data_IF_742763929975
#
_entry.id   IF_742763929975
#
_cell.length_a   1.000
_cell.length_b   1.000
_cell.length_c   1.000
_cell.angle_alpha   90.00
_cell.angle_beta   90.00
_cell.angle_gamma   90.00
#
_symmetry.space_group_name_H-M   'P 1'
#
loop_
_entity.id
_entity.type
_entity.pdbx_description
1 polymer ?
#
# COMPACT_ATOMS: atom_id res chain seq x y z
N UNK A 1 -14.54 14.92 14.70
CA UNK A 1 -13.56 14.39 13.48
C UNK A 1 -12.47 14.44 14.15
N UNK A 2 -11.34 13.31 14.01
CA UNK A 2 -9.89 13.74 14.07
C UNK A 2 -8.85 14.50 13.39
N UNK A 3 -9.18 15.80 13.66
CA UNK A 3 -7.70 17.11 13.25
C UNK A 3 -6.77 15.82 12.71
N UNK A 4 -6.59 15.74 11.27
CA UNK A 4 -5.80 15.07 10.56
C UNK A 4 -4.52 16.08 10.39
N UNK A 5 -4.62 17.68 9.92
CA UNK A 5 -3.66 18.48 9.85
C UNK A 5 -2.51 18.62 10.97
N UNK A 6 -2.71 17.80 12.13
CA UNK A 6 -2.40 17.82 12.94
C UNK A 6 -1.09 16.49 13.02
N UNK A 7 -1.73 15.45 12.35
CA UNK A 7 -0.61 14.15 12.31
C UNK A 7 0.36 14.48 10.93
N UNK A 8 1.53 14.60 11.65
CA UNK A 8 2.98 14.47 10.99
C UNK A 8 3.10 13.02 10.26
N UNK A 9 3.40 13.18 8.96
CA UNK A 9 3.63 12.01 8.73
C UNK A 9 5.03 11.81 7.65
N UNK A 10 5.98 11.04 7.81
CA UNK A 10 7.31 11.26 7.12
C UNK A 10 6.88 10.72 6.13
N UNK A 11 7.60 10.96 4.66
CA UNK A 11 7.37 10.66 3.89
C UNK A 11 9.40 10.39 3.24
N UNK A 12 9.69 9.10 3.18
CA UNK A 12 11.01 8.20 2.52
C UNK A 12 11.21 8.12 1.26
N UNK A 13 11.85 8.23 0.67
CA UNK A 13 12.08 8.27 -0.81
C UNK A 13 11.01 9.12 -1.28
N UNK A 14 10.48 10.49 -1.30
CA UNK A 14 9.67 10.95 -1.54
C UNK A 14 9.56 11.37 -3.30
N UNK A 15 10.44 10.85 -3.91
CA UNK A 15 10.92 11.01 -5.20
C UNK A 15 10.27 12.29 -6.02
N UNK A 16 9.00 12.55 -6.81
CA UNK A 16 8.55 14.03 -6.92
C UNK A 16 7.02 14.16 -6.04
N UNK A 17 7.00 13.19 -5.17
CA UNK A 17 6.19 13.88 -3.92
C UNK A 17 4.80 13.56 -4.16
N UNK A 18 4.41 11.99 -5.31
CA UNK A 18 3.37 11.91 -5.88
C UNK A 18 2.36 10.75 -4.74
N UNK A 19 3.10 10.22 -3.94
CA UNK A 19 2.49 9.61 -2.77
C UNK A 19 2.20 10.52 -1.40
N UNK A 20 3.11 11.78 -1.68
CA UNK A 20 3.11 12.42 -0.28
C UNK A 20 1.71 13.73 -0.74
N UNK A 21 1.44 13.69 -2.58
CA UNK A 21 0.23 14.68 -2.89
C UNK A 21 -0.97 14.06 -2.43
N UNK A 22 -1.38 12.93 -2.42
CA UNK A 22 -2.05 12.15 -2.39
C UNK A 22 -2.64 12.36 -0.86
N UNK A 23 -1.68 12.10 0.29
CA UNK A 23 -1.69 12.10 1.51
C UNK A 23 -2.13 13.71 2.18
N UNK A 24 -1.57 14.36 1.53
CA UNK A 24 -1.98 16.32 1.59
C UNK A 24 -3.36 16.18 0.95
N UNK A 25 -3.51 15.72 -0.03
CA UNK A 25 -4.72 15.63 -0.42
C UNK A 25 -5.93 16.07 0.28
N UNK A 26 -5.73 14.39 1.46
CA UNK A 26 -6.60 13.50 2.27
C UNK A 26 -6.53 14.15 4.02
N UNK A 27 -6.03 15.69 4.00
CA UNK A 27 -5.50 16.53 5.30
C UNK A 27 -4.84 16.39 6.16
N UNK A 28 -3.22 15.45 5.50
CA UNK A 28 -2.27 15.14 6.42
C UNK A 28 -1.14 16.12 6.08
N UNK A 29 -0.24 16.25 7.24
CA UNK A 29 0.76 17.10 7.12
C UNK A 29 1.86 16.28 7.12
N UNK A 30 2.35 16.10 5.47
CA UNK A 30 3.94 15.38 5.09
C UNK A 30 4.68 16.31 5.00
N UNK A 31 5.65 15.70 5.57
CA UNK A 31 7.37 16.37 6.17
C UNK A 31 8.15 15.23 4.95
N UNK A 32 8.57 15.78 3.61
CA UNK A 32 9.67 14.63 2.92
C UNK A 32 11.29 14.48 3.89
N UNK A 33 11.24 13.33 3.84
CA UNK A 33 12.43 13.35 4.32
C UNK A 33 13.71 12.87 2.96
N UNK A 34 14.77 12.36 3.16
CA UNK A 34 15.85 12.33 1.77
C UNK A 34 15.00 11.40 0.85
N UNK A 35 15.80 12.08 -0.09
CA UNK A 35 15.87 11.11 -1.28
C UNK A 35 16.85 12.25 -2.40
N UNK A 36 17.50 10.46 -3.01
CA UNK A 36 18.96 11.33 -3.75
C UNK A 36 18.46 12.59 -5.18
N UNK A 37 17.60 11.88 -5.79
CA UNK A 37 16.79 13.41 -6.09
C UNK A 37 17.13 14.59 -6.15
N UNK A 38 16.87 15.11 -4.68
CA UNK A 38 16.97 16.27 -4.17
C UNK A 38 18.42 16.68 -2.77
N UNK A 39 19.21 15.47 -3.36
CA UNK A 39 20.52 15.39 -2.83
C UNK A 39 20.44 14.77 -1.35
N UNK A 40 19.04 14.37 -0.67
CA UNK A 40 19.48 13.81 0.67
C UNK A 40 19.82 12.15 0.36
N UNK A 41 20.47 12.25 1.15
CA UNK A 41 21.14 10.20 1.28
C UNK A 41 20.56 9.51 2.61
N UNK A 42 19.50 8.81 2.61
CA UNK A 42 18.58 8.10 3.25
C UNK A 42 19.25 7.48 5.44
N UNK A 43 20.94 6.91 4.29
CA UNK A 43 21.88 6.76 5.23
C UNK A 43 22.47 7.55 6.19
N UNK A 44 22.12 8.60 5.75
CA UNK A 44 22.81 9.92 6.99
C UNK A 44 21.11 10.52 7.90
N UNK A 45 20.54 10.13 7.52
CA UNK A 45 19.19 10.25 7.65
C UNK A 45 19.21 9.57 9.10
N UNK A 46 18.54 10.17 10.31
CA UNK A 46 17.70 9.85 11.54
C UNK A 46 16.43 10.38 12.21
N UNK A 47 15.83 10.04 11.70
CA UNK A 47 13.71 10.66 12.04
C UNK A 47 14.12 10.87 13.57
N UNK A 48 13.73 11.87 13.99
CA UNK A 48 13.08 11.41 15.63
C UNK A 48 12.64 11.01 16.02
N UNK A 49 12.90 10.46 17.14
CA UNK A 49 11.73 9.60 18.00
C UNK A 49 10.14 9.76 18.12
N UNK A 50 9.39 9.11 17.81
CA UNK A 50 7.98 9.37 18.46
C UNK A 50 7.54 10.72 17.88
N UNK A 51 8.08 11.90 16.66
CA UNK A 51 7.16 12.58 15.91
C UNK A 51 6.30 12.33 14.63
N UNK A 52 6.73 11.36 14.50
CA UNK A 52 5.98 10.62 13.25
C UNK A 52 4.68 9.74 14.12
N UNK A 53 3.24 10.21 13.44
CA UNK A 53 2.26 9.51 13.69
C UNK A 53 2.59 8.49 12.57
N UNK A 54 3.00 8.22 11.27
CA UNK A 54 2.97 7.31 10.33
C UNK A 54 4.20 7.69 9.65
N UNK A 55 4.79 6.65 8.64
CA UNK A 55 5.80 6.40 7.81
C UNK A 55 5.19 6.15 6.51
N UNK A 56 5.50 7.12 5.33
CA UNK A 56 5.65 6.79 4.38
C UNK A 56 6.55 6.72 2.96
N UNK A 57 6.58 5.86 2.19
CA UNK A 57 8.06 5.81 1.07
C UNK A 57 7.71 4.77 0.19
N UNK A 58 8.18 4.75 -0.92
CA UNK A 58 8.67 4.14 -1.87
C UNK A 58 10.03 4.07 -2.34
N UNK A 59 10.78 2.99 -1.25
CA UNK A 59 12.50 3.02 -1.62
C UNK A 59 12.61 2.22 -3.09
N UNK A 60 14.10 2.43 -3.74
CA UNK A 60 14.17 2.47 -4.90
C UNK A 60 13.68 0.69 -5.36
N UNK A 61 13.01 0.52 -6.37
CA UNK A 61 12.30 -0.72 -6.97
C UNK A 61 13.20 -1.73 -8.11
N UNK A 62 14.62 -0.83 -8.69
CA UNK A 62 15.26 -1.57 -9.80
C UNK A 62 15.53 -2.91 -9.39
N UNK A 63 16.16 -3.47 -8.47
CA UNK A 63 16.52 -4.62 -8.00
C UNK A 63 15.51 -5.82 -7.60
N UNK A 64 14.45 -5.48 -7.79
CA UNK A 64 13.39 -6.18 -7.69
C UNK A 64 12.25 -5.64 -9.17
N UNK A 65 12.52 -5.37 -9.99
CA UNK A 65 11.47 -4.96 -11.32
C UNK A 65 11.52 -6.30 -11.92
N UNK A 66 10.54 -6.29 -12.76
CA UNK A 66 10.77 -7.72 -13.60
C UNK A 66 11.40 -7.38 -15.06
N UNK A 67 11.24 -6.03 -15.15
CA UNK A 67 11.90 -5.49 -16.12
C UNK A 67 13.46 -4.95 -16.30
N UNK A 68 14.45 -5.67 -15.61
CA UNK A 68 15.08 -4.91 -15.39
C UNK A 68 16.24 -6.29 -16.24
N UNK A 69 17.19 -5.43 -16.69
CA UNK A 69 17.86 -6.27 -17.87
C UNK A 69 19.09 -6.49 -17.07
N UNK A 70 19.75 -6.17 -15.95
CA UNK A 70 21.10 -6.31 -15.25
C UNK A 70 21.18 -6.98 -14.22
N UNK A 71 22.30 -7.90 -13.55
CA UNK A 71 21.88 -8.35 -12.41
C UNK A 71 21.73 -7.51 -11.41
N UNK A 72 21.21 -7.58 -10.12
CA UNK A 72 20.55 -7.37 -9.10
C UNK A 72 22.01 -6.23 -8.72
N UNK A 73 21.88 -4.86 -8.18
CA UNK A 73 22.79 -4.01 -7.32
C UNK A 73 23.53 -4.45 -6.32
N UNK A 74 21.98 -5.03 -5.46
CA UNK A 74 22.37 -4.63 -3.80
C UNK A 74 21.46 -3.60 -3.28
N UNK A 75 21.43 -2.72 -4.24
CA UNK A 75 21.23 -1.12 -3.63
C UNK A 75 19.71 -1.28 -3.62
N UNK A 76 18.84 -2.11 -3.92
CA UNK A 76 17.31 -2.15 -3.46
C UNK A 76 17.11 -2.45 -1.99
N UNK A 77 17.77 -3.51 -2.20
CA UNK A 77 18.37 -4.18 -0.38
C UNK A 77 18.59 -3.42 0.43
N UNK A 78 19.44 -3.05 0.26
CA UNK A 78 20.22 -1.56 0.69
C UNK A 78 19.12 -0.64 1.54
N UNK A 79 18.46 0.22 0.63
CA UNK A 79 16.79 0.90 0.88
C UNK A 79 16.21 0.48 1.95
N UNK A 80 15.69 -0.84 1.17
CA UNK A 80 14.61 -1.38 2.32
C UNK A 80 15.36 -1.47 3.10
N UNK A 81 16.66 -1.78 3.66
CA UNK A 81 16.93 -2.12 5.50
C UNK A 81 17.10 -0.53 5.84
N UNK A 82 17.69 0.52 5.37
CA UNK A 82 17.84 2.08 5.36
C UNK A 82 16.01 2.61 5.97
N UNK A 83 15.28 1.91 5.02
CA UNK A 83 13.40 2.30 5.42
C UNK A 83 12.67 1.59 6.67
N UNK A 84 13.31 0.59 6.79
CA UNK A 84 13.21 -0.31 8.15
C UNK A 84 13.89 0.54 9.59
N UNK A 85 15.17 0.49 8.98
CA UNK A 85 16.00 1.69 10.45
C UNK A 85 15.16 2.66 10.51
N UNK A 86 15.20 3.59 9.74
CA UNK A 86 13.98 4.69 9.87
C UNK A 86 12.68 4.92 10.59
N UNK A 87 11.82 3.31 10.27
CA UNK A 87 10.80 3.01 10.57
C UNK A 87 11.21 2.55 12.40
N UNK A 88 11.68 1.83 12.81
CA UNK A 88 12.90 1.17 14.17
C UNK A 88 13.01 3.09 14.80
N UNK A 89 13.62 3.72 14.19
CA UNK A 89 14.35 4.91 15.19
C UNK A 89 12.92 5.90 15.30
N UNK A 90 12.22 6.49 14.35
CA UNK A 90 11.23 7.21 14.19
C UNK A 90 9.64 6.59 15.35
N UNK A 91 9.94 5.22 15.56
CA UNK A 91 8.44 4.72 15.45
C UNK A 91 7.45 4.94 15.95
N UNK A 92 6.66 5.22 14.54
CA UNK A 92 5.55 5.97 14.38
C UNK A 92 4.20 4.58 14.71
N UNK A 93 3.00 5.54 14.55
CA UNK A 93 2.45 4.45 15.07
C UNK A 93 1.75 2.96 14.02
N UNK A 94 2.22 3.73 13.11
CA UNK A 94 1.74 2.92 11.99
C UNK A 94 3.32 3.32 10.30
N UNK A 95 3.28 2.47 9.37
CA UNK A 95 4.22 2.80 8.25
C UNK A 95 3.73 2.00 7.17
N UNK A 96 3.77 2.39 5.70
CA UNK A 96 3.22 2.21 4.78
C UNK A 96 4.58 2.18 3.56
N UNK A 97 5.22 1.17 2.71
CA UNK A 97 5.83 1.13 2.19
C UNK A 97 4.91 0.95 0.58
N UNK A 98 5.38 1.14 -0.80
CA UNK A 98 5.27 0.97 -2.03
C UNK A 98 5.84 0.49 -2.69
N UNK A 99 5.71 -0.85 -3.54
CA UNK A 99 7.00 -0.86 -4.26
C UNK A 99 6.55 -2.42 -5.41
N UNK A 100 7.54 -2.92 -6.08
CA UNK A 100 6.59 -3.86 -7.46
C UNK A 100 6.72 -5.00 -6.34
N UNK A 101 6.21 -5.80 -7.04
CA UNK A 101 5.44 -7.64 -6.49
C UNK A 101 6.71 -7.95 -6.17
N UNK A 102 7.83 -8.42 -6.19
CA UNK A 102 9.14 -8.97 -6.21
C UNK A 102 9.54 -8.32 -4.71
N UNK A 103 9.86 -7.30 -4.24
CA UNK A 103 10.06 -6.84 -3.03
C UNK A 103 10.30 -7.59 -1.74
N UNK A 104 11.46 -7.78 -1.26
CA UNK A 104 11.02 -8.28 -0.19
C UNK A 104 10.21 -7.53 1.24
N UNK A 105 9.57 -8.85 2.16
CA UNK A 105 9.89 -8.13 3.50
C UNK A 105 10.17 -6.93 3.89
N UNK A 106 9.82 -6.06 4.36
CA UNK A 106 10.17 -5.12 5.27
C UNK A 106 10.43 -5.48 6.62
N UNK A 107 11.38 -5.67 7.14
CA UNK A 107 11.61 -6.26 8.48
C UNK A 107 11.73 -4.87 9.41
N UNK A 108 10.40 -4.62 10.18
CA UNK A 108 10.09 -3.40 11.15
C UNK A 108 9.46 -4.67 12.12
N UNK A 109 10.41 -4.32 13.34
CA UNK A 109 10.28 -5.02 15.02
C UNK A 109 9.23 -3.99 15.33
N UNK A 110 7.97 -5.34 16.50
CA UNK A 110 7.01 -4.55 17.34
C UNK A 110 6.02 -4.09 16.14
N UNK A 111 5.50 -4.29 14.54
CA UNK A 111 4.37 -4.05 13.85
C UNK A 111 3.85 -5.07 13.22
N UNK A 112 2.70 -5.30 13.42
CA UNK A 112 1.70 -6.28 12.60
C UNK A 112 2.02 -6.05 11.60
N UNK A 113 2.48 -6.61 10.60
CA UNK A 113 2.51 -6.42 9.28
C UNK A 113 1.08 -7.07 8.44
N UNK A 114 0.99 -6.17 7.12
CA UNK A 114 -0.12 -6.90 6.23
C UNK A 114 0.82 -6.24 4.62
N UNK A 115 0.65 -7.62 3.72
CA UNK A 115 1.11 -7.34 2.45
C UNK A 115 -0.44 -7.77 1.08
N UNK A 116 0.04 -6.66 0.58
CA UNK A 116 -1.42 -6.71 -0.27
C UNK A 116 -0.87 -6.34 -2.13
N UNK A 117 -1.48 -7.07 -3.06
CA UNK A 117 -1.17 -6.19 -4.37
C UNK A 117 -2.67 -5.07 -4.59
N UNK A 118 -2.42 -3.91 -5.04
CA UNK A 118 -2.97 -3.05 -5.72
C UNK A 118 -3.03 -3.12 -6.96
N UNK A 119 -3.62 -2.76 -7.55
CA UNK A 119 -3.84 -2.47 -9.10
C UNK A 119 -4.61 -1.24 -9.28
N UNK A 120 -3.62 -0.02 -10.55
CA UNK A 120 -3.99 1.31 -10.85
C UNK A 120 -5.45 1.13 -11.35
N UNK A 121 -5.96 0.11 -12.49
CA UNK A 121 -7.29 -0.02 -12.97
C UNK A 121 -7.75 -0.76 -12.20
N UNK A 122 -8.17 -0.81 -11.05
CA UNK A 122 -9.13 -0.93 -10.09
C UNK A 122 -9.92 0.79 -10.00
N UNK A 123 -9.43 1.48 -10.23
CA UNK A 123 -9.64 2.85 -10.01
C UNK A 123 -9.70 3.91 -11.13
N UNK A 124 -8.87 3.24 -12.31
CA UNK A 124 -8.89 3.98 -13.99
C UNK A 124 -8.55 3.07 -15.07
N UNK A 125 -8.92 3.67 -15.90
CA UNK A 125 -8.34 2.75 -17.72
C UNK A 125 -6.78 2.60 -17.78
N UNK A 126 -6.03 2.29 -16.48
CA UNK A 126 -4.56 2.51 -16.53
C UNK A 126 -4.26 1.19 -16.09
N UNK A 127 -3.34 0.32 -16.05
CA UNK A 127 -3.30 -1.07 -15.61
C UNK A 127 -1.83 -0.66 -15.36
N UNK A 128 -1.17 -0.59 -13.63
CA UNK A 128 -0.30 -1.01 -12.93
C UNK A 128 -0.38 -1.89 -11.73
N UNK A 129 0.37 -2.99 -11.57
CA UNK A 129 0.41 -3.56 -10.28
C UNK A 129 1.58 -2.95 -9.41
N UNK A 130 1.02 -2.49 -7.90
CA UNK A 130 2.06 -2.84 -7.31
C UNK A 130 1.66 -3.46 -5.64
N UNK A 131 2.22 -3.36 -4.88
CA UNK A 131 2.80 -4.31 -3.76
C UNK A 131 2.96 -3.25 -2.88
N UNK A 132 1.87 -3.40 -1.83
CA UNK A 132 2.02 -2.60 -0.61
C UNK A 132 2.29 -3.11 0.72
N UNK A 133 3.28 -3.08 1.50
CA UNK A 133 3.22 -3.51 2.86
C UNK A 133 2.97 -2.42 3.67
N UNK A 134 2.29 -2.86 4.67
CA UNK A 134 1.84 -1.91 6.16
C UNK A 134 1.69 -2.94 7.29
N UNK A 135 2.36 -1.69 8.20
CA UNK A 135 3.19 -1.98 9.51
C UNK A 135 2.39 -1.58 10.23
N UNK A 136 1.36 -1.95 11.39
CA UNK A 136 0.51 -1.03 12.68
C UNK A 136 1.34 -1.30 13.86
N UNK A 137 1.31 -0.77 14.62
CA UNK A 137 1.34 -0.86 16.14
C UNK A 137 0.16 -1.97 17.15
N UNK A 138 -0.81 -1.41 16.64
CA UNK A 138 -2.28 -1.19 17.14
C UNK A 138 -2.92 -2.63 16.73
N UNK A 139 -2.06 -3.85 15.33
CA UNK A 139 -2.67 -4.49 14.72
C UNK A 139 -3.50 -4.45 14.08
N UNK A 140 -3.65 -3.00 13.39
CA UNK A 140 -5.05 -2.88 12.39
C UNK A 140 -4.15 -2.92 10.99
N UNK A 141 -5.47 -3.20 10.29
CA UNK A 141 -5.13 -3.77 8.98
C UNK A 141 -6.00 -2.52 7.66
N UNK A 142 -5.01 -2.30 6.91
CA UNK A 142 -5.73 -1.75 5.78
C UNK A 142 -6.51 -2.74 4.90
N UNK A 143 -8.07 -2.19 5.10
CA UNK A 143 -9.23 -2.39 3.61
C UNK A 143 -8.91 -2.00 2.71
N UNK A 144 -8.43 -2.38 1.67
CA UNK A 144 -8.43 -1.54 0.04
C UNK A 144 -9.48 -2.44 -0.58
N UNK A 145 -10.10 -2.16 -1.48
CA UNK A 145 -11.32 -3.15 -2.57
C UNK A 145 -10.73 -3.23 -3.44
N UNK A 146 -10.53 -3.87 -4.12
CA UNK A 146 -10.05 -4.43 -5.70
C UNK A 146 -11.59 -4.53 -6.21
N UNK A 147 -11.45 -4.02 -7.51
CA UNK A 147 -12.11 -4.33 -8.58
C UNK A 147 -11.82 -5.10 -9.44
N UNK A 148 -13.12 -5.41 -10.63
CA UNK A 148 -11.89 -5.91 -11.97
C UNK A 148 -11.53 -4.78 -13.02
N UNK A 149 -10.06 -5.24 -13.08
CA UNK A 149 -9.68 -4.23 -14.32
C UNK A 149 -10.61 -4.28 -15.71
N UNK A 150 -10.72 -3.63 -15.98
CA UNK A 150 -11.56 -3.32 -17.67
C UNK A 150 -10.49 -3.59 -18.42
N UNK A 151 -10.96 -4.92 -19.57
CA UNK A 151 -9.97 -5.11 -20.71
C UNK A 151 -10.08 -3.65 -21.22
N UNK A 152 -8.73 -3.92 -21.95
CA UNK A 152 -7.97 -2.39 -22.79
C UNK A 152 -7.69 -1.07 -21.68
N UNK A 153 -7.61 -1.61 -21.21
CA UNK A 153 -6.63 -0.51 -19.42
C UNK A 153 -5.33 -0.02 -20.63
N UNK A 154 -4.77 1.31 -20.56
CA UNK A 154 -3.94 1.91 -21.29
C UNK A 154 -2.27 1.60 -20.27
N UNK A 155 -1.53 0.96 -20.69
CA UNK A 155 -0.37 0.73 -20.56
C UNK A 155 0.35 1.85 -19.55
N UNK A 156 1.11 1.41 -18.33
CA UNK A 156 1.07 2.31 -17.34
C UNK A 156 2.46 2.92 -17.63
N UNK A 157 3.27 4.22 -17.05
CA UNK A 157 3.86 5.21 -16.62
C UNK A 157 5.45 4.68 -16.42
N UNK A 158 6.49 4.36 -17.48
CA UNK A 158 7.30 3.69 -17.11
C UNK A 158 8.42 4.67 -16.81
N UNK A 159 9.66 4.23 -16.21
CA UNK A 159 10.69 5.24 -15.98
C UNK A 159 11.29 5.46 -17.28
N UNK A 160 11.60 4.81 -18.46
CA UNK A 160 11.99 4.55 -20.06
C UNK A 160 11.37 4.58 -20.91
N UNK A 161 10.07 5.63 -20.74
CA UNK A 161 8.52 5.87 -21.76
C UNK A 161 9.27 6.54 -22.75
N UNK A 162 8.96 6.25 -23.75
CA UNK A 162 9.06 7.00 -25.13
C UNK A 162 7.20 8.03 -25.53
N UNK A 163 6.45 7.94 -25.02
CA UNK A 163 5.64 9.02 -24.78
C UNK A 163 5.65 9.57 -24.70
N UNK A 164 5.51 10.99 -25.01
CA UNK A 164 5.21 12.17 -24.44
C UNK A 164 5.23 12.79 -22.95
N UNK A 165 6.07 13.38 -22.38
CA UNK A 165 5.45 13.45 -20.79
C UNK A 165 4.06 14.10 -20.49
N UNK A 166 3.69 14.54 -21.16
CA UNK A 166 1.86 15.07 -20.82
C UNK A 166 1.19 13.71 -20.93
N UNK A 167 1.71 12.93 -21.74
CA UNK A 167 0.95 11.59 -21.62
C UNK A 167 1.45 11.16 -20.52
N UNK A 168 2.47 11.07 -20.22
CA UNK A 168 2.52 9.73 -18.59
C UNK A 168 2.09 10.35 -17.05
N UNK A 169 2.08 12.02 -17.47
CA UNK A 169 1.72 12.79 -16.57
C UNK A 169 -0.23 12.27 -16.15
N UNK A 170 -0.94 12.66 -17.67
CA UNK A 170 -2.22 12.08 -17.47
C UNK A 170 -2.73 10.56 -17.01
N UNK A 171 -1.31 9.51 -17.42
CA UNK A 171 -1.43 8.16 -16.57
C UNK A 171 -1.31 8.07 -14.99
N UNK A 172 -0.85 9.00 -14.78
CA UNK A 172 -0.05 9.09 -13.31
C UNK A 172 -1.40 9.76 -12.62
N UNK A 173 -2.15 10.15 -13.36
CA UNK A 173 -3.49 11.18 -12.80
C UNK A 173 -2.92 13.01 -12.31
N UNK A 174 -1.81 13.50 -12.82
CA UNK A 174 -1.48 14.41 -12.28
C UNK A 174 -2.31 15.62 -13.33
N UNK A 175 -2.50 17.04 -12.71
CA UNK A 175 -3.40 17.61 -13.78
C UNK A 175 -2.87 18.29 -14.57
N UNK A 176 -3.58 18.63 -15.69
CA UNK A 176 -3.26 19.37 -16.81
C UNK A 176 -2.32 20.70 -16.71
N UNK A 177 -1.35 20.32 -17.41
CA UNK A 177 -0.56 21.81 -16.80
C UNK A 177 1.06 21.59 -15.73
N UNK A 178 0.93 19.99 -15.04
CA UNK A 178 2.11 20.04 -14.64
C UNK A 178 3.37 19.95 -15.35
N UNK A 179 4.06 20.46 -14.79
CA UNK A 179 5.60 20.32 -14.93
C UNK A 179 6.71 20.23 -14.12
N UNK A 180 7.69 19.99 -14.44
CA UNK A 180 8.65 20.11 -13.35
C UNK A 180 10.08 20.75 -13.66
N UNK A 181 9.93 21.74 -13.59
CA UNK A 181 11.02 22.50 -14.16
C UNK A 181 12.41 22.67 -13.31
N UNK A 182 13.18 22.77 -14.43
CA UNK A 182 14.70 22.51 -14.30
C UNK A 182 14.94 20.84 -14.29
N UNK A 183 14.21 20.28 -14.21
CA UNK A 183 14.67 18.87 -14.98
C UNK A 183 14.77 18.99 -16.79
N UNK A 184 15.54 18.12 -17.00
CA UNK A 184 16.02 17.80 -18.10
C UNK A 184 14.63 16.57 -19.05
N UNK A 185 14.15 16.92 -20.48
CA UNK A 185 12.85 15.81 -20.90
C UNK A 185 13.39 14.44 -20.40
N UNK A 186 14.10 13.87 -20.19
CA UNK A 186 14.62 12.08 -19.69
C UNK A 186 14.18 12.20 -18.41
N UNK A 187 14.84 13.30 -17.59
CA UNK A 187 14.41 13.05 -15.94
C UNK A 187 13.07 13.23 -15.64
N UNK A 188 12.63 14.46 -16.27
CA UNK A 188 10.98 14.48 -15.99
C UNK A 188 10.19 13.50 -16.46
N UNK A 189 10.37 12.70 -17.32
CA UNK A 189 9.47 10.90 -17.84
C UNK A 189 9.91 10.38 -16.52
N UNK A 190 11.20 10.01 -16.22
CA UNK A 190 11.66 9.48 -15.49
C UNK A 190 11.21 9.30 -13.93
N UNK A 191 10.80 10.85 -13.96
CA UNK A 191 10.16 10.92 -12.70
C UNK A 191 9.05 10.53 -12.04
N UNK A 192 8.32 10.95 -13.24
CA UNK A 192 7.01 10.70 -12.96
C UNK A 192 6.35 8.94 -13.59
N UNK A 193 7.73 8.85 -14.37
CA UNK A 193 7.30 7.08 -14.70
C UNK A 193 7.68 6.26 -13.28
N UNK A 194 8.12 6.72 -12.80
CA UNK A 194 8.87 5.81 -11.17
C UNK A 194 7.96 6.50 -9.93
N UNK A 195 6.97 7.63 -9.94
CA UNK A 195 6.16 7.90 -9.12
C UNK A 195 4.69 6.89 -8.44
N UNK A 196 4.61 6.86 -7.36
CA UNK A 196 2.99 6.28 -7.62
C UNK A 196 2.27 6.96 -8.14
N UNK A 197 1.15 6.43 -8.74
CA UNK A 197 -0.03 6.85 -9.60
C UNK A 197 -1.05 7.63 -7.70
N UNK A 198 -1.13 8.47 -8.42
CA UNK A 198 -2.15 9.55 -7.45
C UNK A 198 -3.44 9.12 -7.31
N UNK A 199 -3.94 8.26 -7.96
CA UNK A 199 -5.32 7.64 -7.72
C UNK A 199 -4.93 6.33 -6.61
N UNK A 200 -4.22 6.04 -6.93
CA UNK A 200 -3.83 5.00 -5.71
C UNK A 200 -3.40 5.37 -4.75
N UNK A 201 -2.28 5.98 -4.44
CA UNK A 201 -2.37 7.03 -3.66
C UNK A 201 -3.55 7.71 -2.54
N UNK A 202 -4.47 8.23 -3.22
CA UNK A 202 -5.67 8.49 -2.56
C UNK A 202 -6.49 7.32 -2.14
N UNK A 203 -6.07 6.33 -2.41
CA UNK A 203 -7.03 4.89 -1.78
C UNK A 203 -6.24 4.77 -0.54
N UNK A 204 -5.16 4.45 -0.78
CA UNK A 204 -4.29 4.30 0.19
C UNK A 204 -4.36 4.95 1.42
N UNK A 205 -4.41 6.67 1.08
CA UNK A 205 -4.17 7.56 2.10
C UNK A 205 -5.97 7.55 3.09
N UNK A 206 -6.83 6.86 1.85
CA UNK A 206 -8.32 6.96 2.60
C UNK A 206 -8.22 6.13 3.15
N UNK A 207 -7.68 4.68 2.96
CA UNK A 207 -7.66 3.21 3.91
C UNK A 207 -7.20 3.18 5.55
N UNK A 208 -6.13 4.45 5.46
CA UNK A 208 -5.21 4.69 6.72
C UNK A 208 -6.18 5.63 7.69
N UNK A 209 -6.94 6.55 6.50
CA UNK A 209 -7.90 7.52 7.73
C UNK A 209 -9.57 6.27 8.10
N UNK A 210 -9.39 5.72 6.98
CA UNK A 210 -11.07 4.62 7.62
C UNK A 210 -10.25 3.62 9.05
N UNK A 211 -9.30 3.08 8.74
CA UNK A 211 -8.66 2.40 9.71
C UNK A 211 -8.43 2.94 10.78
N UNK A 212 -8.21 3.92 11.30
CA UNK A 212 -7.96 5.46 12.39
C UNK A 212 -8.96 5.76 12.71
N UNK A 213 -9.71 6.09 12.34
CA UNK A 213 -11.48 6.75 12.46
C UNK A 213 -12.62 6.01 12.79
N UNK A 214 -12.33 4.48 12.16
CA UNK A 214 -13.42 4.00 12.18
C UNK A 214 -13.45 3.16 13.91
N UNK A 215 -14.78 2.85 14.46
CA UNK A 215 -14.26 2.02 15.79
C UNK A 215 -13.67 0.83 15.83
N UNK A 216 -13.14 0.11 16.40
CA UNK A 216 -11.83 -0.65 16.68
C UNK A 216 -13.04 -1.82 15.82
N UNK A 217 -12.66 -2.66 14.98
CA UNK A 217 -12.81 -4.09 14.35
C UNK A 217 -11.88 -4.80 15.13
N UNK A 218 -11.64 -5.53 15.80
CA UNK A 218 -11.28 -6.51 16.95
C UNK A 218 -10.71 -7.83 15.87
N UNK A 219 -10.04 -7.70 15.50
CA UNK A 219 -8.78 -8.43 14.52
C UNK A 219 -8.40 -9.50 15.40
N UNK A 220 -9.23 -10.96 15.17
CA UNK A 220 -7.65 -12.39 15.66
C UNK A 220 -6.95 -12.89 15.24
N UNK A 221 -5.19 -12.73 15.85
CA UNK A 221 -4.41 -13.07 15.37
C UNK A 221 -4.53 -14.79 15.45
N UNK A 222 -4.34 -14.86 14.57
CA UNK A 222 -3.62 -16.57 13.98
C UNK A 222 -2.60 -17.02 14.48
N UNK A 223 -2.22 -18.27 15.36
CA UNK A 223 -1.12 -18.78 16.34
C UNK A 223 0.12 -18.64 15.39
N UNK A 224 0.63 -17.84 14.02
CA UNK A 224 1.40 -17.86 13.40
C UNK A 224 1.92 -15.98 13.59
N UNK A 225 0.92 -15.78 14.32
CA UNK A 225 1.01 -13.89 14.17
C UNK A 225 0.22 -13.21 12.89
N UNK A 226 -0.53 -14.03 12.45
CA UNK A 226 -1.30 -13.41 10.92
C UNK A 226 -2.13 -12.87 11.33
N UNK A 227 -2.82 -11.99 11.31
CA UNK A 227 -4.03 -11.13 11.44
C UNK A 227 -4.92 -11.83 10.31
N UNK A 228 -6.47 -12.58 10.97
CA UNK A 228 -7.40 -13.10 10.19
C UNK A 228 -8.86 -12.22 10.90
N UNK A 229 -9.16 -11.40 9.66
CA UNK A 229 -11.04 -11.14 10.02
C UNK A 229 -11.81 -12.72 10.50
N UNK A 230 -12.13 -12.96 11.22
CA UNK A 230 -12.62 -14.06 12.07
C UNK A 230 -14.25 -14.15 11.05
N UNK A 231 -13.95 -14.65 9.74
CA UNK A 231 -14.96 -14.69 8.62
C UNK A 231 -16.01 -15.40 9.54
N UNK A 232 -16.95 -15.52 8.37
CA UNK A 232 -18.38 -16.79 8.84
C UNK A 232 -18.23 -17.79 8.44
N UNK A 233 -18.43 -18.95 9.48
CA UNK A 233 -18.09 -20.37 9.36
C UNK A 233 -19.02 -20.75 7.98
N UNK A 234 -19.78 -20.40 7.31
CA UNK A 234 -20.55 -20.76 5.93
C UNK A 234 -19.66 -20.23 4.58
N UNK A 235 -18.37 -19.74 4.85
CA UNK A 235 -17.87 -19.21 3.60
C UNK A 235 -17.88 -18.35 2.49
N UNK A 236 -19.33 -17.24 2.96
CA UNK A 236 -19.63 -16.17 2.72
C UNK A 236 -19.04 -15.16 2.74
N UNK A 237 -18.03 -15.18 3.40
CA UNK A 237 -16.53 -14.00 3.29
C UNK A 237 -17.03 -13.03 4.07
N UNK A 238 -18.30 -13.01 4.90
CA UNK A 238 -18.64 -11.90 5.64
C UNK A 238 -17.95 -12.21 7.02
N UNK A 239 -17.24 -10.79 7.45
CA UNK A 239 -16.62 -10.78 8.78
C UNK A 239 -17.81 -11.37 10.02
N UNK A 240 -17.24 -11.87 11.23
CA UNK A 240 -18.13 -12.04 12.05
C UNK A 240 -17.16 -11.13 14.03
N UNK A 241 -18.30 -11.11 14.49
CA UNK A 241 -17.67 -10.16 15.65
C UNK A 241 -17.35 -11.28 17.03
N UNK A 242 -16.45 -11.04 17.68
CA UNK A 242 -16.55 -11.63 19.06
C UNK A 242 -16.46 -13.41 18.56
N UNK A 243 -17.14 -13.51 19.76
CA UNK A 243 -17.30 -15.45 19.29
C UNK A 243 -18.03 -16.11 18.99
N UNK A 244 -18.75 -14.63 17.67
CA UNK A 244 -19.91 -15.80 16.45
C UNK A 244 -19.08 -16.49 15.85
N UNK A 245 -19.91 -17.97 15.22
CA UNK A 245 -19.99 -18.13 14.26
C UNK A 245 -20.22 -18.09 13.11
N UNK A 246 -21.15 -17.57 13.13
CA UNK A 246 -21.79 -17.18 11.64
C UNK A 246 -22.38 -15.53 11.63
N UNK A 247 -22.03 -14.47 9.86
CA UNK A 247 -22.49 -13.44 10.54
C UNK A 247 -23.89 -13.42 10.03
N UNK A 248 -24.70 -12.40 10.96
CA UNK A 248 -25.89 -11.89 11.18
C UNK A 248 -26.14 -11.22 9.81
N UNK A 249 -27.64 -10.78 9.63
CA UNK A 249 -27.95 -10.50 8.55
C UNK A 249 -28.58 -8.76 9.34
N UNK A 250 -28.92 -7.92 8.25
CA UNK A 250 -29.55 -6.27 8.83
C UNK A 250 -30.35 -6.74 10.35
N UNK A 251 -31.20 -7.93 10.52
CA UNK A 251 -32.29 -8.19 11.43
C UNK A 251 -31.72 -8.89 12.83
N UNK A 252 -30.20 -9.14 12.49
CA UNK A 252 -29.30 -10.05 13.80
C UNK A 252 -29.75 -11.54 13.43
N UNK A 253 -30.24 -11.93 12.25
CA UNK A 253 -30.35 -13.81 12.14
C UNK A 253 -29.00 -14.46 11.82
N UNK A 254 -28.52 -15.20 12.26
CA UNK A 254 -27.74 -16.21 11.49
C UNK A 254 -28.38 -17.41 10.85
N UNK A 255 -29.68 -17.88 10.40
CA UNK A 255 -30.22 -18.47 9.89
C UNK A 255 -29.77 -19.31 8.88
N UNK A 256 -29.43 -17.99 7.82
CA UNK A 256 -29.01 -18.42 6.17
C UNK A 256 -27.76 -18.96 6.00
N UNK A 257 -26.62 -18.12 6.83
CA UNK A 257 -25.39 -19.01 6.94
C UNK A 257 -25.20 -19.90 7.72
N UNK A 258 -26.30 -20.31 8.59
CA UNK A 258 -25.95 -21.79 9.04
C UNK A 258 -26.86 -22.87 8.68
N UNK A 259 -27.56 -22.56 7.45
CA UNK A 259 -28.35 -23.59 6.09
C UNK A 259 -27.11 -23.72 5.49
N UNK A 260 -26.16 -22.66 5.25
CA UNK A 260 -25.29 -22.74 3.83
C UNK A 260 -24.16 -23.51 4.21
N UNK A 261 -23.45 -23.24 5.60
CA UNK A 261 -22.21 -24.16 6.38
C UNK A 261 -23.02 -25.55 6.61
N UNK A 262 -24.17 -25.47 6.66
CA UNK A 262 -24.86 -27.36 6.60
C UNK A 262 -24.61 -28.05 4.94
N UNK A 263 -25.30 -26.97 4.00
CA UNK A 263 -24.83 -27.23 2.61
C UNK A 263 -23.82 -27.72 2.42
N UNK A 264 -22.75 -27.25 2.53
CA UNK A 264 -21.21 -26.94 2.05
C UNK A 264 -20.82 -28.58 2.41
N UNK A 265 -20.82 -28.68 3.99
CA UNK A 265 -20.50 -29.96 4.96
C UNK A 265 -21.32 -31.69 4.07
N UNK A 266 -22.45 -31.26 3.53
CA UNK A 266 -23.14 -32.56 2.72
C UNK A 266 -22.61 -32.51 1.50
N UNK A 267 -21.77 -31.39 0.66
CA UNK A 267 -21.20 -31.72 -0.67
C UNK A 267 -19.86 -30.60 -0.20
N UNK A 268 -18.73 -31.50 -0.25
CA UNK A 268 -17.80 -31.29 -0.48
C UNK A 268 -16.80 -30.78 -2.00
N UNK A 269 -16.73 -29.75 -2.58
CA UNK A 269 -15.97 -29.31 -3.51
C UNK A 269 -14.29 -29.58 -2.70
N UNK A 270 -13.62 -30.19 -3.10
CA UNK A 270 -12.44 -30.43 -3.33
C UNK A 270 -11.93 -29.05 -4.28
N UNK A 271 -11.29 -27.64 -3.66
CA UNK A 271 -10.54 -27.61 -4.43
C UNK A 271 -9.17 -27.43 -3.82
N UNK A 272 -8.61 -28.31 -3.90
CA UNK A 272 -7.06 -28.55 -3.63
C UNK A 272 -5.99 -27.30 -4.31
N UNK A 273 -5.68 -26.62 -3.70
CA UNK A 273 -4.66 -25.29 -4.68
C UNK A 273 -3.81 -25.92 -4.17
N UNK A 274 -3.00 -26.97 -4.74
CA UNK A 274 -1.15 -27.43 -4.84
C UNK A 274 -0.79 -26.05 -5.45
N UNK A 275 0.38 -25.62 -4.05
CA UNK A 275 1.51 -24.65 -4.18
C UNK A 275 2.15 -25.35 -5.32
N UNK A 276 2.71 -25.07 -6.38
CA UNK A 276 3.55 -25.77 -7.09
C UNK A 276 4.73 -24.49 -7.58
N UNK A 277 6.24 -24.37 -7.38
CA UNK A 277 6.96 -23.70 -8.08
C UNK A 277 7.68 -22.50 -7.23
#
# INVERSE_FOLDING_TARGET
>A
MTDLSQKLILSLFPGIGLLDRAFEEKGFCVVRGPDLLWGGDIRQFHPPYGKFWGIIGGPPCQDFSGLRRCAPTGNGLEMLTEYARCVTEAQPKWWLLENVARVPNCDAPDYVTQRFDINQGWYCDVSRLRHIQFGSKSGRLLNVTGRRVTPNCDPAAVANDDRPFRELCRLQGLPDGFDLPGFLAVEKKRAVGNGVPLQMGRVLAQAVIDVYTSPRHTYQLNFAGQVTEARCGCGCGRPITGKAKYATNEQGDTSTCRKRAERNRKSPRATVWTAHG
#
